data_IF_620087675970
#
_entry.id   IF_620087675970
#
_cell.length_a   1.000
_cell.length_b   1.000
_cell.length_c   1.000
_cell.angle_alpha   90.00
_cell.angle_beta   90.00
_cell.angle_gamma   90.00
#
_symmetry.space_group_name_H-M   'P 1'
#
loop_
_entity.id
_entity.type
_entity.pdbx_description
1 polymer ?
#
# COMPACT_ATOMS: atom_id res chain seq x y z
N UNK A 1 13.03 27.58 20.12
CA UNK A 1 13.65 26.30 19.97
C UNK A 1 13.74 25.77 20.89
N UNK A 2 12.92 23.96 21.42
CA UNK A 2 13.06 23.44 22.63
C UNK A 2 14.48 23.16 23.19
N UNK A 3 15.26 23.38 24.18
CA UNK A 3 16.45 22.99 24.85
C UNK A 3 16.60 21.52 24.21
N UNK A 4 16.94 20.54 23.19
CA UNK A 4 17.45 19.41 23.40
C UNK A 4 18.45 19.10 24.52
N UNK A 5 17.86 18.35 25.17
CA UNK A 5 19.16 17.99 26.22
C UNK A 5 19.89 16.69 25.49
N UNK A 6 20.94 16.43 26.60
CA UNK A 6 22.17 15.48 25.61
C UNK A 6 21.78 14.67 25.55
N UNK A 7 22.23 13.60 24.62
CA UNK A 7 21.66 12.45 24.16
C UNK A 7 21.90 11.14 25.20
N UNK A 8 20.79 10.62 25.49
CA UNK A 8 20.71 9.40 26.43
C UNK A 8 21.49 8.22 26.16
N UNK A 9 22.42 7.81 26.89
CA UNK A 9 23.70 6.83 26.64
C UNK A 9 22.45 5.47 26.29
N UNK A 10 23.13 4.57 25.26
CA UNK A 10 21.90 3.61 25.06
C UNK A 10 21.70 2.78 26.02
N UNK A 11 23.33 2.28 26.92
CA UNK A 11 23.07 1.40 27.88
C UNK A 11 22.19 2.08 29.02
N UNK A 12 21.33 3.36 28.90
CA UNK A 12 20.41 3.42 29.98
C UNK A 12 19.04 3.10 29.75
N UNK A 13 18.99 3.07 28.26
CA UNK A 13 17.65 2.66 27.51
C UNK A 13 16.67 1.19 28.13
N UNK A 14 15.78 1.49 28.64
CA UNK A 14 14.84 0.19 29.00
C UNK A 14 13.92 -0.42 28.64
N UNK A 15 13.98 -1.37 28.40
CA UNK A 15 12.73 -1.58 27.41
C UNK A 15 11.16 -1.56 27.96
N UNK A 16 10.71 -1.60 28.97
CA UNK A 16 9.63 -0.75 29.53
C UNK A 16 9.86 0.38 29.92
N UNK A 17 10.99 1.20 29.06
CA UNK A 17 11.14 2.70 29.13
C UNK A 17 10.15 3.24 28.06
N UNK A 18 9.75 5.04 27.95
CA UNK A 18 9.12 5.37 27.19
C UNK A 18 10.05 5.88 26.02
N UNK A 19 9.80 7.14 25.09
CA UNK A 19 9.92 7.18 24.21
C UNK A 19 11.84 7.83 24.30
N UNK A 20 12.95 7.37 23.55
CA UNK A 20 13.79 7.79 23.53
C UNK A 20 13.56 9.00 22.66
N UNK A 21 14.10 10.54 23.36
CA UNK A 21 14.03 11.57 22.43
C UNK A 21 15.53 11.64 21.17
N UNK A 22 16.65 11.35 22.03
CA UNK A 22 17.56 11.42 21.37
C UNK A 22 18.91 10.11 22.09
N UNK A 23 19.52 9.32 20.73
CA UNK A 23 20.86 8.74 21.69
C UNK A 23 21.77 8.29 20.65
N UNK A 24 23.22 8.63 20.72
CA UNK A 24 23.92 7.94 19.69
C UNK A 24 24.31 6.23 19.65
N UNK A 25 24.28 6.31 18.34
CA UNK A 25 24.69 4.53 18.24
C UNK A 25 25.64 4.41 16.67
N UNK A 26 26.31 3.17 17.80
CA UNK A 26 27.37 2.94 16.01
C UNK A 26 26.39 1.94 15.18
N UNK A 27 26.35 1.94 14.22
CA UNK A 27 25.43 0.62 13.38
C UNK A 27 26.28 -0.66 12.90
N UNK A 28 26.25 -1.46 13.72
CA UNK A 28 26.67 -2.50 13.36
C UNK A 28 27.00 -3.53 11.93
N UNK A 29 25.51 -3.60 11.91
CA UNK A 29 25.04 -4.05 10.84
C UNK A 29 23.95 -4.07 10.19
N UNK A 30 23.36 -3.54 8.72
CA UNK A 30 22.02 -3.32 7.87
C UNK A 30 21.50 -4.48 7.21
N UNK A 31 20.39 -4.99 7.78
CA UNK A 31 19.50 -6.23 7.32
C UNK A 31 19.13 -5.93 5.94
N UNK A 32 18.79 -6.62 4.94
CA UNK A 32 17.51 -6.14 3.88
C UNK A 32 16.56 -6.24 4.49
N UNK A 33 16.02 -5.07 3.34
CA UNK A 33 14.11 -4.24 3.46
C UNK A 33 13.46 -5.64 3.15
N UNK A 34 12.91 -6.46 4.20
CA UNK A 34 11.83 -6.93 4.38
C UNK A 34 9.94 -6.26 4.51
N UNK A 35 9.47 -6.84 3.88
CA UNK A 35 8.07 -6.31 3.78
C UNK A 35 7.04 -7.26 4.67
N UNK A 36 6.36 -6.86 6.01
CA UNK A 36 5.40 -7.72 6.72
C UNK A 36 4.05 -7.31 6.13
N UNK A 37 3.21 -8.45 5.35
CA UNK A 37 1.88 -8.47 5.29
C UNK A 37 1.30 -9.09 6.23
N UNK A 38 -0.03 -7.76 6.85
CA UNK A 38 -1.11 -8.77 7.59
C UNK A 38 -2.08 -9.04 6.88
N UNK A 39 -2.45 -10.63 7.72
CA UNK A 39 -3.58 -11.41 6.85
C UNK A 39 -5.34 -11.13 7.61
N UNK A 40 -6.05 -11.32 6.93
CA UNK A 40 -7.48 -10.59 7.49
C UNK A 40 -7.48 -11.83 9.10
N UNK A 41 -7.22 -12.85 9.30
CA UNK A 41 -7.16 -13.67 10.25
C UNK A 41 -6.52 -13.09 11.70
N UNK A 42 -5.72 -12.22 11.21
CA UNK A 42 -4.70 -11.02 12.25
C UNK A 42 -3.20 -11.69 12.07
N UNK A 43 -2.66 -12.85 11.46
CA UNK A 43 -1.35 -13.49 11.28
C UNK A 43 -0.60 -12.42 10.49
N UNK A 44 0.11 -12.65 10.51
CA UNK A 44 1.50 -12.31 9.44
C UNK A 44 2.50 -12.58 8.41
N UNK A 45 2.93 -12.50 7.58
CA UNK A 45 3.89 -12.97 6.18
C UNK A 45 4.69 -11.81 6.33
N UNK A 46 5.89 -12.42 6.52
CA UNK A 46 7.31 -11.30 6.15
C UNK A 46 8.14 -12.24 4.76
N UNK A 47 8.08 -11.56 3.85
CA UNK A 47 8.29 -11.33 2.56
C UNK A 47 10.05 -10.48 2.53
N UNK A 48 10.82 -11.19 1.41
CA UNK A 48 12.18 -10.74 0.77
C UNK A 48 11.15 -9.73 -0.04
N UNK A 49 12.45 -8.59 -0.89
CA UNK A 49 11.42 -8.09 -1.71
C UNK A 49 11.63 -9.03 -3.12
N UNK A 50 12.45 -9.89 -3.55
CA UNK A 50 12.03 -10.91 -4.30
C UNK A 50 11.03 -11.59 -4.44
N UNK A 51 10.35 -11.53 -3.20
CA UNK A 51 9.10 -13.05 -2.91
C UNK A 51 7.94 -11.67 -2.68
N UNK A 52 8.29 -10.83 -2.46
CA UNK A 52 6.89 -9.55 -2.49
C UNK A 52 6.37 -9.05 -3.81
N UNK A 53 7.60 -8.83 -4.68
CA UNK A 53 7.57 -8.84 -5.69
C UNK A 53 6.50 -9.60 -6.95
N UNK A 54 6.92 -11.19 -6.40
CA UNK A 54 5.99 -12.30 -6.87
C UNK A 54 4.79 -11.88 -6.32
N UNK A 55 4.53 -12.08 -5.31
CA UNK A 55 3.08 -12.00 -4.59
C UNK A 55 2.25 -10.87 -5.48
N UNK A 56 2.99 -9.17 -5.21
CA UNK A 56 2.39 -8.42 -5.95
C UNK A 56 1.59 -8.83 -7.14
N UNK A 57 2.54 -9.07 -8.41
CA UNK A 57 2.62 -10.05 -9.58
C UNK A 57 1.63 -10.92 -9.60
N UNK A 58 1.34 -11.83 -8.83
CA UNK A 58 0.26 -12.90 -8.80
C UNK A 58 -1.23 -12.26 -7.92
N UNK A 59 -0.77 -11.30 -7.18
CA UNK A 59 -2.37 -10.32 -6.60
C UNK A 59 -2.44 -9.55 -8.22
N UNK A 60 -1.95 -8.89 -8.36
CA UNK A 60 -2.36 -8.41 -10.21
C UNK A 60 -3.15 -8.67 -11.12
N UNK A 61 -2.46 -10.39 -11.43
CA UNK A 61 -2.74 -11.41 -12.01
C UNK A 61 -4.25 -11.79 -12.04
N UNK A 62 -4.43 -12.35 -10.31
CA UNK A 62 -5.77 -12.28 -10.42
C UNK A 62 -6.68 -11.30 -9.90
N UNK A 63 -6.51 -10.29 -9.80
CA UNK A 63 -7.66 -8.64 -10.10
C UNK A 63 -7.36 -9.02 -11.60
N UNK A 64 -6.72 -8.86 -12.23
CA UNK A 64 -6.62 -8.77 -13.82
C UNK A 64 -7.76 -9.45 -14.30
N UNK A 65 -7.46 -10.88 -14.08
CA UNK A 65 -8.67 -11.91 -14.27
C UNK A 65 -10.02 -11.87 -14.31
N UNK A 66 -10.07 -11.38 -12.83
CA UNK A 66 -11.35 -11.14 -12.39
C UNK A 66 -12.28 -10.24 -13.47
N UNK A 67 -11.17 -9.09 -13.43
CA UNK A 67 -12.53 -8.10 -14.46
C UNK A 67 -12.36 -7.84 -15.52
N UNK A 68 -11.05 -9.20 -16.49
CA UNK A 68 -11.73 -9.33 -17.95
C UNK A 68 -12.67 -10.38 -17.58
N UNK A 69 -12.79 -11.71 -16.56
CA UNK A 69 -13.73 -12.44 -17.20
C UNK A 69 -15.11 -11.69 -17.05
N UNK A 70 -15.91 -10.57 -16.16
CA UNK A 70 -17.07 -9.87 -15.81
C UNK A 70 -16.91 -9.26 -16.94
N UNK A 71 -15.78 -8.49 -17.31
CA UNK A 71 -16.23 -7.58 -18.84
C UNK A 71 -16.30 -8.64 -19.66
N UNK A 72 -16.53 -9.96 -20.12
CA UNK A 72 -16.71 -10.65 -21.03
C UNK A 72 -18.19 -11.34 -21.00
N UNK A 73 -18.21 -11.27 -19.48
CA UNK A 73 -19.47 -11.99 -19.16
C UNK A 73 -21.13 -10.42 -19.62
N UNK A 74 -20.39 -9.45 -19.19
CA UNK A 74 -21.45 -8.57 -20.00
C UNK A 74 -21.41 -7.51 -21.08
N UNK A 75 -20.80 -8.58 -22.17
CA UNK A 75 -20.72 -7.40 -23.69
C UNK A 75 -22.30 -9.07 -23.70
N UNK A 76 -22.46 -10.16 -23.61
CA UNK A 76 -23.32 -11.13 -23.97
C UNK A 76 -25.35 -10.70 -23.33
N UNK A 77 -25.26 -9.64 -22.18
CA UNK A 77 -26.25 -9.06 -21.57
C UNK A 77 -26.78 -7.62 -21.30
N UNK A 78 -27.57 -7.55 -22.40
CA UNK A 78 -28.09 -5.92 -22.38
C UNK A 78 -29.49 -5.97 -22.10
N UNK A 79 -30.33 -5.66 -21.07
CA UNK A 79 -31.65 -5.26 -20.93
C UNK A 79 -31.30 -3.69 -20.48
N UNK A 80 -31.85 -2.57 -21.52
CA UNK A 80 -32.29 -1.39 -21.19
C UNK A 80 -33.46 -1.00 -19.83
N UNK A 81 -32.87 -0.17 -19.23
CA UNK A 81 -33.51 0.18 -17.99
C UNK A 81 -34.60 1.24 -17.56
N UNK A 82 -34.89 1.80 -19.23
CA UNK A 82 -35.72 2.97 -19.16
C UNK A 82 -35.85 3.08 -20.33
N UNK A 83 -37.35 3.24 -20.52
CA UNK A 83 -37.83 2.92 -21.94
C UNK A 83 -38.64 4.59 -22.20
N UNK A 84 -39.13 5.48 -21.59
CA UNK A 84 -39.70 7.02 -21.61
C UNK A 84 -38.98 7.85 -22.34
N UNK A 85 -37.70 7.67 -22.52
CA UNK A 85 -36.65 9.07 -23.10
C UNK A 85 -36.47 9.10 -24.27
N UNK A 86 -36.61 10.28 -25.31
CA UNK A 86 -36.85 10.50 -26.42
C UNK A 86 -35.26 9.43 -27.07
N UNK A 87 -34.34 9.77 -26.55
CA UNK A 87 -33.02 8.97 -27.07
C UNK A 87 -33.25 7.76 -26.56
N UNK A 88 -33.97 6.87 -25.62
CA UNK A 88 -34.18 5.61 -25.75
C UNK A 88 -35.42 5.17 -27.38
N UNK A 89 -35.88 5.63 -27.25
CA UNK A 89 -37.22 5.71 -28.31
C UNK A 89 -36.43 5.57 -29.34
N UNK A 90 -35.57 6.79 -29.98
CA UNK A 90 -34.54 6.83 -30.66
C UNK A 90 -33.38 5.56 -31.22
N UNK A 91 -32.96 4.92 -30.07
CA UNK A 91 -32.33 3.80 -29.69
C UNK A 91 -32.80 2.80 -30.25
N UNK A 92 -34.21 1.98 -30.26
CA UNK A 92 -34.82 1.10 -30.27
C UNK A 92 -35.19 1.26 -31.37
N UNK A 93 -35.48 2.26 -32.21
CA UNK A 93 -35.97 2.51 -33.70
C UNK A 93 -34.73 1.95 -34.41
N UNK A 94 -33.69 2.81 -34.32
CA UNK A 94 -31.83 2.49 -34.62
C UNK A 94 -32.08 0.77 -35.20
N UNK A 95 -32.27 0.14 -33.67
CA UNK A 95 -31.51 -1.32 -33.39
C UNK A 95 -32.71 -2.07 -34.57
N UNK A 96 -33.47 -1.74 -34.92
CA UNK A 96 -34.72 -2.19 -35.64
C UNK A 96 -34.85 -1.68 -37.16
N UNK A 97 -34.16 -0.88 -37.44
CA UNK A 97 -33.94 -0.08 -38.69
C UNK A 97 -33.29 -0.69 -39.57
N UNK A 98 -33.92 -1.17 -40.82
CA UNK A 98 -32.86 -1.92 -42.19
C UNK A 98 -31.97 -0.97 -42.47
N UNK A 99 -31.95 0.32 -42.40
CA UNK A 99 -30.77 1.25 -42.97
C UNK A 99 -30.34 2.18 -41.60
N UNK A 100 -29.52 1.86 -40.77
CA UNK A 100 -29.98 2.80 -39.35
C UNK A 100 -28.70 4.13 -40.14
N UNK A 101 -28.26 3.67 -40.70
CA UNK A 101 -27.49 5.21 -40.95
C UNK A 101 -28.34 6.09 -41.46
N UNK A 102 -29.03 5.79 -42.52
CA UNK A 102 -29.87 6.75 -43.17
C UNK A 102 -31.11 7.30 -42.29
N UNK A 103 -31.83 6.66 -40.94
CA UNK A 103 -31.92 6.96 -39.96
C UNK A 103 -32.22 8.22 -39.56
N UNK A 104 -30.08 7.80 -38.86
CA UNK A 104 -29.73 8.38 -38.18
C UNK A 104 -29.55 9.96 -39.02
N UNK A 105 -29.20 9.99 -40.04
CA UNK A 105 -29.44 11.40 -41.13
C UNK A 105 -30.66 12.49 -40.80
N UNK A 106 -31.55 11.56 -41.05
CA UNK A 106 -33.13 12.36 -41.04
C UNK A 106 -33.09 12.92 -39.60
N UNK A 107 -32.54 12.55 -38.55
CA UNK A 107 -33.22 12.75 -37.26
C UNK A 107 -32.66 14.77 -36.74
N UNK A 108 -33.48 15.43 -35.97
CA UNK A 108 -33.21 16.60 -36.10
C UNK A 108 -32.20 16.90 -34.78
N UNK A 109 -31.68 17.96 -34.91
CA UNK A 109 -30.35 18.58 -34.06
C UNK A 109 -30.32 18.38 -32.56
N UNK A 110 -31.55 18.41 -32.09
CA UNK A 110 -32.46 18.42 -31.23
C UNK A 110 -32.35 16.83 -30.92
N UNK A 111 -32.42 16.10 -31.31
CA UNK A 111 -32.89 14.64 -31.27
C UNK A 111 -31.82 13.84 -31.64
N UNK A 112 -30.98 14.12 -32.06
CA UNK A 112 -29.19 13.73 -32.18
C UNK A 112 -28.56 14.32 -31.09
N UNK A 113 -29.03 15.54 -30.19
CA UNK A 113 -28.69 15.79 -28.58
C UNK A 113 -28.97 14.79 -27.61
N UNK A 114 -30.36 14.20 -27.64
CA UNK A 114 -30.97 13.94 -26.65
C UNK A 114 -30.65 12.24 -26.96
N UNK A 115 -29.91 11.86 -28.10
CA UNK A 115 -30.14 10.39 -28.43
C UNK A 115 -28.16 10.25 -27.84
N UNK A 116 -27.41 11.38 -28.19
CA UNK A 116 -26.09 11.16 -27.33
C UNK A 116 -26.09 11.54 -26.01
N UNK A 117 -26.88 11.93 -25.56
CA UNK A 117 -26.99 11.98 -24.08
C UNK A 117 -27.32 10.66 -23.37
N UNK A 118 -28.33 10.20 -24.26
CA UNK A 118 -28.50 8.79 -23.67
C UNK A 118 -27.79 7.93 -23.82
N UNK A 119 -27.18 7.76 -24.61
CA UNK A 119 -26.15 6.36 -25.11
C UNK A 119 -25.06 7.02 -23.80
N UNK A 120 -24.59 8.44 -23.77
CA UNK A 120 -23.55 8.63 -22.46
C UNK A 120 -23.73 8.09 -21.34
N UNK A 121 -25.29 8.30 -20.88
CA UNK A 121 -26.09 7.72 -19.79
C UNK A 121 -26.08 6.68 -19.35
N UNK A 122 -26.03 5.56 -20.33
CA UNK A 122 -26.13 4.38 -21.07
C UNK A 122 -24.83 3.38 -20.77
N UNK A 123 -23.97 4.36 -21.59
CA UNK A 123 -22.17 3.59 -21.45
C UNK A 123 -22.03 3.95 -20.18
N UNK A 124 -22.16 4.73 -19.14
CA UNK A 124 -21.44 5.02 -17.84
C UNK A 124 -22.41 4.39 -16.76
N UNK A 125 -23.81 4.13 -16.79
CA UNK A 125 -24.51 2.91 -16.26
C UNK A 125 -23.84 1.69 -15.97
N UNK A 126 -23.69 1.29 -17.07
CA UNK A 126 -23.16 0.55 -17.99
C UNK A 126 -21.79 0.00 -17.08
N UNK A 127 -20.54 0.84 -17.38
CA UNK A 127 -19.16 1.34 -16.72
C UNK A 127 -19.30 0.92 -15.19
N UNK A 128 -20.83 2.17 -14.30
CA UNK A 128 -20.56 1.81 -13.16
C UNK A 128 -20.95 0.40 -12.53
N UNK A 129 -22.15 -0.44 -13.59
CA UNK A 129 -22.71 -1.85 -13.38
C UNK A 129 -21.16 -3.01 -13.27
N UNK A 130 -20.53 -2.62 -14.21
CA UNK A 130 -19.03 -3.60 -14.52
C UNK A 130 -18.37 -3.42 -13.33
N UNK A 131 -17.93 -1.88 -13.01
CA UNK A 131 -17.36 -1.61 -11.83
C UNK A 131 -17.84 -2.23 -10.84
N UNK A 132 -18.95 -1.91 -10.41
CA UNK A 132 -19.26 -2.51 -8.89
C UNK A 132 -19.53 -4.27 -8.96
N UNK A 133 -19.51 -4.69 -9.94
CA UNK A 133 -19.68 -6.14 -9.82
C UNK A 133 -17.89 -6.44 -9.82
N UNK A 134 -17.53 -6.37 -10.36
CA UNK A 134 -16.12 -6.45 -10.15
C UNK A 134 -15.59 -6.18 -8.78
N UNK A 135 -16.09 -4.97 -8.02
CA UNK A 135 -15.35 -4.87 -6.50
C UNK A 135 -15.93 -5.64 -5.92
N UNK A 136 -17.44 -6.25 -6.20
CA UNK A 136 -18.26 -7.07 -5.08
C UNK A 136 -17.29 -8.36 -5.23
N UNK A 137 -17.29 -9.08 -6.56
CA UNK A 137 -16.47 -9.96 -6.99
C UNK A 137 -14.82 -10.16 -6.53
N UNK A 138 -14.08 -9.02 -6.23
CA UNK A 138 -12.60 -8.96 -5.38
C UNK A 138 -13.07 -8.93 -4.14
N UNK A 139 -13.85 -8.40 -3.45
CA UNK A 139 -14.64 -8.77 -1.94
C UNK A 139 -14.50 -10.18 -1.66
N UNK A 140 -15.17 -10.79 -2.59
CA UNK A 140 -15.62 -12.26 -2.30
C UNK A 140 -14.28 -13.04 -2.32
N UNK A 141 -13.14 -12.47 -3.06
CA UNK A 141 -12.12 -13.45 -3.54
C UNK A 141 -11.09 -12.98 -2.74
N UNK A 142 -11.47 -12.07 -1.66
CA UNK A 142 -10.22 -11.50 -0.57
C UNK A 142 -9.13 -11.01 -1.32
N UNK A 143 -9.48 -10.14 -1.98
CA UNK A 143 -8.67 -9.20 -3.38
C UNK A 143 -9.22 -8.01 -2.99
N UNK A 144 -9.49 -7.47 -2.00
CA UNK A 144 -10.07 -5.93 -2.14
C UNK A 144 -9.04 -5.06 -1.83
N UNK A 145 -7.81 -5.37 -1.02
CA UNK A 145 -6.66 -4.97 -0.57
C UNK A 145 -5.60 -5.35 0.00
N UNK A 146 -4.02 -5.04 0.03
CA UNK A 146 -2.82 -6.01 0.83
C UNK A 146 -2.65 -4.58 2.13
N UNK A 147 -2.60 -5.29 3.20
CA UNK A 147 -1.32 -4.45 4.35
C UNK A 147 -0.28 -4.89 4.66
N UNK A 148 0.17 -4.79 3.37
CA UNK A 148 1.53 -4.43 3.24
C UNK A 148 2.85 -3.64 3.86
N UNK A 149 3.45 -3.32 4.69
CA UNK A 149 4.31 -2.57 5.43
C UNK A 149 5.98 -2.70 5.42
N UNK A 150 6.68 -2.37 4.76
CA UNK A 150 8.04 -2.58 4.27
C UNK A 150 8.46 -1.99 6.04
N UNK A 151 10.00 -2.56 6.16
CA UNK A 151 10.64 -2.54 7.40
C UNK A 151 12.32 -2.65 7.14
N UNK A 152 13.13 -2.19 7.54
CA UNK A 152 14.54 -2.48 7.66
C UNK A 152 14.50 -2.49 9.22
N UNK A 153 15.60 -3.50 9.41
CA UNK A 153 16.28 -4.13 10.80
C UNK A 153 17.99 -3.46 10.51
N UNK A 154 18.31 -2.69 11.67
CA UNK A 154 19.86 -2.25 11.88
C UNK A 154 19.93 -2.67 13.28
N UNK A 155 21.66 -3.59 13.25
CA UNK A 155 21.79 -4.12 14.49
C UNK A 155 22.66 -2.39 15.02
N UNK A 156 22.63 -2.02 16.30
CA UNK A 156 23.46 -1.49 16.78
C UNK A 156 23.91 -1.40 18.07
N UNK A 157 25.08 -0.86 18.61
CA UNK A 157 26.09 -1.04 19.37
C UNK A 157 26.01 0.75 19.99
N UNK A 158 25.88 0.84 21.49
CA UNK A 158 25.64 1.54 22.16
C UNK A 158 27.64 2.42 21.79
N UNK A 159 27.92 3.85 22.51
CA UNK A 159 29.18 3.95 22.36
C UNK A 159 29.51 4.07 23.61
N UNK A 160 30.98 3.69 23.73
CA UNK A 160 31.48 3.90 24.98
C UNK A 160 32.84 4.31 25.23
N UNK A 161 32.52 5.27 26.18
CA UNK A 161 34.35 6.42 26.04
C UNK A 161 35.69 4.94 26.10
N UNK A 162 36.39 4.68 25.60
CA UNK A 162 37.70 4.15 25.75
C UNK A 162 38.17 3.77 27.30
N UNK A 163 38.40 5.21 28.14
CA UNK A 163 38.86 4.82 29.46
C UNK A 163 38.13 3.77 30.02
N UNK A 164 36.68 3.85 30.23
CA UNK A 164 35.84 2.89 30.53
C UNK A 164 35.71 1.24 29.66
N UNK A 165 36.15 1.17 29.00
CA UNK A 165 35.98 0.22 28.04
C UNK A 165 36.74 -1.29 28.97
N UNK A 166 37.13 -1.08 30.45
CA UNK A 166 38.17 -2.44 30.80
C UNK A 166 37.13 -3.73 31.66
N UNK A 167 35.61 -3.35 31.09
CA UNK A 167 35.31 -4.64 31.51
C UNK A 167 33.83 -4.24 31.39
N UNK A 168 33.17 -3.68 30.81
CA UNK A 168 31.96 -3.38 30.16
C UNK A 168 31.58 -3.75 29.15
N UNK A 169 30.43 -4.93 28.57
CA UNK A 169 30.28 -5.17 26.60
C UNK A 169 29.05 -4.22 26.58
N UNK A 170 29.62 -3.51 25.53
CA UNK A 170 28.65 -2.26 24.40
C UNK A 170 27.56 -3.35 24.64
N UNK A 171 26.53 -2.85 24.90
CA UNK A 171 25.14 -3.07 24.98
C UNK A 171 24.60 -2.67 23.49
N UNK A 172 24.41 -3.84 23.27
CA UNK A 172 23.64 -4.10 21.15
C UNK A 172 21.79 -4.15 21.89
N UNK A 173 21.47 -3.51 20.37
CA UNK A 173 20.15 -3.41 19.94
C UNK A 173 20.02 -3.36 18.71
N UNK A 174 18.75 -3.59 18.23
CA UNK A 174 18.08 -4.21 17.41
C UNK A 174 17.21 -2.95 17.11
N UNK A 175 17.13 -1.68 16.53
CA UNK A 175 16.12 -0.71 15.85
C UNK A 175 15.48 -1.49 14.04
N UNK A 176 14.40 -1.23 14.18
CA UNK A 176 13.37 -1.51 13.43
C UNK A 176 12.75 -0.21 13.12
N UNK A 177 13.24 -0.12 11.73
CA UNK A 177 12.43 1.53 11.32
C UNK A 177 11.52 0.76 9.89
N UNK A 178 10.08 1.22 10.44
CA UNK A 178 8.72 0.56 9.43
C UNK A 178 8.50 2.19 8.76
N UNK A 179 8.90 1.83 7.12
CA UNK A 179 8.36 2.35 5.67
C UNK A 179 9.45 3.32 6.34
N UNK A 180 11.27 3.03 5.87
CA UNK A 180 12.13 3.56 5.86
C UNK A 180 11.85 4.31 4.37
N UNK A 181 12.53 5.46 4.59
CA UNK A 181 12.69 6.49 3.59
C UNK A 181 14.09 5.88 2.41
N UNK A 182 13.44 6.28 1.24
CA UNK A 182 14.84 6.32 -0.09
C UNK A 182 16.22 6.68 0.39
N UNK A 183 15.87 7.83 1.57
CA UNK A 183 17.09 8.76 2.05
C UNK A 183 17.90 7.93 3.08
N UNK A 184 17.49 7.32 3.93
CA UNK A 184 17.24 6.26 5.24
C UNK A 184 17.93 5.03 4.68
N UNK A 185 18.10 4.39 3.43
CA UNK A 185 18.17 3.42 2.73
C UNK A 185 19.29 3.25 2.05
N UNK A 186 19.54 4.77 2.07
CA UNK A 186 20.93 5.49 1.39
C UNK A 186 21.93 5.51 1.74
N UNK A 187 21.33 6.29 2.84
CA UNK A 187 22.47 7.18 4.11
C UNK A 187 22.93 6.59 4.91
N UNK A 188 22.37 5.22 5.33
CA UNK A 188 22.84 4.32 6.24
C UNK A 188 23.71 3.49 5.99
N UNK A 189 24.69 3.35 6.34
CA UNK A 189 26.12 2.71 6.17
C UNK A 189 26.45 2.22 7.57
N UNK A 190 27.26 0.72 7.42
CA UNK A 190 27.39 0.36 8.49
C UNK A 190 28.94 0.39 8.77
N UNK A 191 29.39 0.68 10.43
CA UNK A 191 30.93 1.05 11.02
C UNK A 191 30.37 2.46 11.28
N UNK A 192 29.27 3.38 10.25
CA UNK A 192 29.18 4.97 11.03
C UNK A 192 28.49 5.12 12.48
N UNK A 193 28.48 6.44 12.52
CA UNK A 193 27.89 6.94 13.85
C UNK A 193 26.89 7.39 13.69
N UNK A 194 25.16 7.60 14.26
CA UNK A 194 24.35 8.06 14.03
C UNK A 194 23.92 8.83 15.17
N UNK A 195 23.02 9.84 15.25
CA UNK A 195 22.28 10.51 16.28
C UNK A 195 20.72 9.54 15.65
N UNK A 196 20.48 8.92 16.70
CA UNK A 196 19.18 8.36 16.86
C UNK A 196 17.54 9.14 17.32
N UNK A 197 16.97 9.27 16.95
CA UNK A 197 15.57 10.36 17.88
C UNK A 197 14.32 9.42 17.41
N UNK A 198 13.56 9.73 18.82
CA UNK A 198 12.40 9.30 18.74
C UNK A 198 11.57 7.83 18.67
N UNK A 199 12.94 7.13 19.35
CA UNK A 199 12.68 5.76 19.48
C UNK A 199 12.17 4.81 20.11
N UNK A 200 11.18 3.99 20.01
CA UNK A 200 10.33 3.21 21.06
C UNK A 200 10.84 1.90 21.19
N UNK A 201 11.28 1.92 22.98
CA UNK A 201 11.72 0.72 23.11
C UNK A 201 10.50 -0.31 23.21
N UNK A 202 10.79 -1.68 22.28
CA UNK A 202 9.93 -2.63 23.06
C UNK A 202 10.14 -3.65 23.58
N UNK A 203 9.66 -4.17 24.45
CA UNK A 203 9.78 -5.36 25.82
C UNK A 203 9.70 -6.84 25.39
N UNK A 204 10.95 -7.11 24.97
CA UNK A 204 11.43 -8.62 24.38
C UNK A 204 12.46 -8.63 25.96
N UNK A 205 11.78 -9.80 26.42
CA UNK A 205 13.26 -10.58 27.24
C UNK A 205 14.01 -11.26 26.36
N UNK A 206 15.27 -10.47 26.08
CA UNK A 206 16.73 -11.15 25.19
C UNK A 206 17.66 -10.06 25.87
N UNK A 207 18.41 -9.85 25.73
CA UNK A 207 19.99 -9.35 26.03
C UNK A 207 20.52 -8.63 25.19
N UNK A 208 19.14 -8.47 23.81
CA UNK A 208 19.24 -7.27 22.86
C UNK A 208 18.20 -6.42 23.22
N UNK A 209 18.43 -5.31 22.76
CA UNK A 209 17.49 -4.00 23.06
C UNK A 209 17.03 -4.41 21.92
N UNK A 210 15.58 -3.89 21.37
CA UNK A 210 14.21 -3.71 20.54
C UNK A 210 14.39 -2.53 20.18
N UNK A 211 14.39 -1.56 19.79
CA UNK A 211 13.94 0.00 19.56
C UNK A 211 12.92 -0.48 17.98
N UNK A 212 11.60 0.67 18.04
CA UNK A 212 11.31 1.29 17.11
C UNK A 212 11.40 2.41 16.49
N UNK A 213 11.26 2.59 15.41
CA UNK A 213 11.47 4.02 14.74
C UNK A 213 10.49 4.17 13.36
N UNK A 214 9.72 4.90 13.34
CA UNK A 214 9.16 5.17 11.75
C UNK A 214 10.37 5.95 10.86
N UNK A 215 10.00 5.83 9.25
CA UNK A 215 10.74 6.68 8.26
C UNK A 215 10.39 8.01 8.60
N UNK A 216 10.81 8.71 8.65
CA UNK A 216 11.21 10.36 8.98
C UNK A 216 11.54 11.50 7.86
#
# INVERSE_FOLDING_TARGET
GKHVGPPLAFKCIKASGGRVPRTLVGVARIYPVLYKERLPDGSSIVRSERMERKALQLYHQRVSKIAEDIMSEQDENCASTDDSEEGAKICKMLEQAAEPEVMMAGLTSEQMISFSSYQAKQKEARQNEVAKKVENALEVAGLSSRDVTPFLKVRVTGLAHKISATKTINKEGLITIWNPTEKQKADLVEGQVYIATGLLPSAHCTNILYLHARGS
#
